data_IF_737692184821
#
_entry.id   IF_737692184821
#
_cell.length_a   1.000
_cell.length_b   1.000
_cell.length_c   1.000
_cell.angle_alpha   90.00
_cell.angle_beta   90.00
_cell.angle_gamma   90.00
#
_symmetry.space_group_name_H-M   'P 1'
#
loop_
_entity.id
_entity.type
_entity.pdbx_description
1 polymer ?
#
# COMPACT_ATOMS: atom_id res chain seq x y z
N UNK A 1 12.77 -3.07 -11.35
CA UNK A 1 12.04 -2.74 -12.94
C UNK A 1 10.70 -2.52 -13.14
N UNK A 2 10.00 -1.46 -14.00
CA UNK A 2 8.84 -1.35 -13.77
C UNK A 2 7.83 -2.10 -14.20
N UNK A 3 6.72 -2.46 -13.52
CA UNK A 3 5.87 -3.24 -13.40
C UNK A 3 5.16 -3.01 -14.92
N UNK A 4 4.69 -3.83 -16.31
CA UNK A 4 4.41 -3.17 -17.38
C UNK A 4 2.98 -4.27 -17.68
N UNK A 5 2.04 -3.97 -18.53
CA UNK A 5 1.31 -4.47 -19.25
C UNK A 5 1.67 -6.14 -19.68
N UNK A 6 2.60 -6.46 -19.61
CA UNK A 6 3.11 -7.39 -20.09
C UNK A 6 3.24 -8.70 -19.03
N UNK A 7 3.61 -7.84 -18.05
CA UNK A 7 3.97 -8.52 -16.67
C UNK A 7 2.60 -9.02 -16.38
N UNK A 8 1.29 -8.17 -16.01
CA UNK A 8 0.26 -7.94 -15.93
C UNK A 8 -1.09 -8.75 -16.08
N UNK A 9 -1.31 -8.22 -17.29
CA UNK A 9 -2.09 -8.96 -19.02
C UNK A 9 -1.50 -9.91 -19.52
N UNK A 10 -0.52 -9.78 -20.57
CA UNK A 10 -0.56 -10.57 -21.10
C UNK A 10 0.78 -9.85 -22.00
N UNK A 11 1.95 -10.42 -22.74
CA UNK A 11 2.95 -10.47 -23.42
C UNK A 11 3.76 -11.30 -24.29
N UNK A 12 4.00 -10.46 -25.49
CA UNK A 12 5.68 -11.50 -26.01
C UNK A 12 6.18 -11.69 -25.26
N UNK A 13 6.57 -13.08 -25.26
CA UNK A 13 8.20 -13.78 -24.95
C UNK A 13 8.93 -14.76 -25.45
N UNK A 14 10.44 -14.51 -26.09
CA UNK A 14 11.21 -15.24 -26.50
C UNK A 14 11.04 -16.28 -25.39
N UNK A 15 11.03 -17.35 -26.26
CA UNK A 15 11.20 -18.99 -25.87
C UNK A 15 12.03 -19.64 -27.24
N UNK A 16 13.02 -20.40 -26.76
CA UNK A 16 13.31 -21.74 -27.65
C UNK A 16 12.29 -22.40 -28.06
N UNK A 17 12.47 -22.75 -29.60
CA UNK A 17 12.01 -23.22 -30.46
C UNK A 17 12.14 -24.61 -30.67
N UNK A 18 11.95 -25.56 -31.40
CA UNK A 18 12.25 -27.12 -31.29
C UNK A 18 13.81 -27.45 -31.94
N UNK A 19 13.48 -26.17 -32.95
CA UNK A 19 15.04 -26.48 -33.87
C UNK A 19 16.21 -25.40 -33.91
N UNK A 20 15.74 -24.54 -32.36
CA UNK A 20 16.55 -24.04 -32.17
C UNK A 20 16.44 -22.32 -32.81
N UNK A 21 15.65 -22.07 -33.03
CA UNK A 21 15.32 -21.17 -33.58
C UNK A 21 13.71 -19.75 -32.39
N UNK A 22 14.02 -18.97 -32.35
CA UNK A 22 13.34 -18.18 -31.47
C UNK A 22 11.82 -17.96 -31.85
N UNK A 23 10.93 -18.65 -30.88
CA UNK A 23 9.27 -18.37 -31.34
C UNK A 23 9.14 -17.22 -29.76
N UNK A 24 7.77 -16.49 -29.71
CA UNK A 24 7.30 -15.23 -29.47
C UNK A 24 5.99 -15.71 -28.84
N UNK A 25 5.90 -16.85 -27.93
CA UNK A 25 4.40 -17.13 -27.62
C UNK A 25 4.01 -15.82 -27.06
N UNK A 26 2.53 -15.86 -27.22
CA UNK A 26 1.82 -14.77 -26.26
C UNK A 26 1.58 -15.37 -24.83
N UNK A 27 2.11 -15.36 -23.67
CA UNK A 27 2.08 -15.66 -22.62
C UNK A 27 1.06 -15.09 -21.71
N UNK A 28 0.38 -15.48 -21.08
CA UNK A 28 -0.46 -14.66 -20.42
C UNK A 28 -0.29 -13.70 -18.70
N UNK A 29 -0.30 -12.79 -18.50
CA UNK A 29 0.02 -12.67 -17.44
C UNK A 29 -0.68 -12.62 -15.98
N UNK A 30 0.07 -12.35 -14.56
CA UNK A 30 -0.78 -12.51 -13.53
C UNK A 30 -2.35 -12.57 -13.40
N UNK A 31 -2.58 -11.09 -13.83
CA UNK A 31 -3.83 -11.09 -13.54
C UNK A 31 -5.00 -12.00 -14.41
N UNK A 32 -4.58 -12.16 -15.64
CA UNK A 32 -5.24 -13.33 -16.30
C UNK A 32 -5.21 -14.95 -16.07
N UNK A 33 -3.90 -15.15 -15.52
CA UNK A 33 -3.59 -16.59 -15.05
C UNK A 33 -4.76 -16.58 -13.82
N UNK A 34 -5.01 -15.44 -12.61
CA UNK A 34 -5.61 -15.37 -11.83
C UNK A 34 -7.01 -15.89 -12.02
N UNK A 35 -7.40 -14.89 -12.91
CA UNK A 35 -8.87 -14.94 -13.62
C UNK A 35 -9.09 -16.39 -13.85
N UNK A 36 -8.19 -16.79 -14.58
CA UNK A 36 -8.02 -17.97 -15.31
C UNK A 36 -8.54 -19.18 -14.16
N UNK A 37 -7.88 -19.20 -13.47
CA UNK A 37 -8.33 -20.01 -11.82
C UNK A 37 -9.19 -19.92 -10.42
N UNK A 38 -9.71 -18.31 -10.67
CA UNK A 38 -10.66 -18.31 -10.02
C UNK A 38 -12.27 -18.39 -10.85
N UNK A 39 -11.98 -18.83 -12.43
CA UNK A 39 -13.04 -19.09 -12.52
C UNK A 39 -13.50 -20.57 -12.43
N UNK A 40 -12.72 -21.20 -12.28
CA UNK A 40 -13.05 -22.63 -11.55
C UNK A 40 -13.59 -23.00 -10.23
N UNK A 41 -13.35 -21.73 -9.41
CA UNK A 41 -13.69 -21.87 -8.03
C UNK A 41 -14.44 -21.46 -8.03
N UNK A 42 -15.95 -22.07 -6.81
CA UNK A 42 -17.30 -21.35 -6.56
C UNK A 42 -16.60 -19.88 -5.38
N UNK A 43 -15.86 -19.98 -4.86
CA UNK A 43 -15.60 -19.12 -3.87
C UNK A 43 -15.67 -17.98 -4.52
N UNK A 44 -15.17 -16.61 -3.37
CA UNK A 44 -14.88 -14.60 -3.83
C UNK A 44 -13.28 -15.16 -4.11
N UNK A 45 -13.21 -15.12 -4.98
CA UNK A 45 -11.41 -14.54 -5.25
C UNK A 45 -10.65 -13.28 -5.34
N UNK A 46 -9.91 -13.03 -4.36
CA UNK A 46 -9.73 -11.27 -4.08
C UNK A 46 -7.98 -11.57 -4.52
N UNK A 47 -7.78 -10.81 -5.56
CA UNK A 47 -6.37 -10.25 -6.08
C UNK A 47 -5.48 -8.59 -5.01
N UNK A 48 -4.81 -9.19 -4.29
CA UNK A 48 -4.10 -8.33 -3.64
C UNK A 48 -3.29 -7.53 -4.23
N UNK A 49 -3.42 -5.97 -4.60
CA UNK A 49 -2.50 -5.24 -5.90
C UNK A 49 -1.50 -4.02 -4.57
N UNK A 50 -0.21 -4.62 -3.88
CA UNK A 50 0.08 -3.71 -2.81
C UNK A 50 0.55 -2.47 -3.44
N UNK A 51 0.84 -1.56 -3.26
CA UNK A 51 1.19 -0.39 -3.59
C UNK A 51 1.01 0.06 -5.01
N UNK A 52 -0.49 0.09 -5.36
CA UNK A 52 -0.93 0.30 -6.53
C UNK A 52 -0.36 1.48 -7.24
N UNK A 53 -0.18 2.09 -6.62
CA UNK A 53 -0.31 3.71 -7.02
C UNK A 53 1.38 3.55 -7.89
N UNK A 54 2.38 2.93 -7.45
CA UNK A 54 3.82 2.99 -7.87
C UNK A 54 4.20 2.54 -9.53
N UNK A 55 3.03 1.90 -10.17
CA UNK A 55 2.74 1.98 -11.53
C UNK A 55 1.87 2.77 -12.19
N UNK A 56 2.48 3.26 -13.76
CA UNK A 56 1.34 3.55 -14.61
C UNK A 56 0.36 2.62 -14.59
N UNK A 57 -0.90 3.08 -13.81
CA UNK A 57 -2.04 2.23 -13.54
C UNK A 57 -2.37 1.72 -14.86
N UNK A 58 -2.68 3.27 -16.00
CA UNK A 58 -3.55 3.14 -16.96
C UNK A 58 -3.02 2.33 -17.97
N UNK A 59 -1.44 2.34 -17.99
CA UNK A 59 -0.69 1.79 -18.52
C UNK A 59 -0.80 -0.15 -18.83
N UNK A 60 -0.67 -0.19 -17.41
CA UNK A 60 -0.51 -1.84 -17.05
C UNK A 60 -1.84 -2.39 -17.06
N UNK A 61 -2.82 -1.46 -16.70
CA UNK A 61 -4.37 -2.44 -16.74
C UNK A 61 -4.72 -2.62 -18.20
N UNK A 62 -4.61 -1.37 -19.06
CA UNK A 62 -4.91 -1.30 -20.27
C UNK A 62 -6.44 -1.92 -20.32
N UNK A 63 -6.81 -2.73 -21.19
CA UNK A 63 -8.22 -3.14 -21.89
C UNK A 63 -9.36 -3.50 -20.08
N UNK A 64 -7.75 -3.47 -18.96
CA UNK A 64 -9.08 -4.15 -17.78
C UNK A 64 -9.77 -2.74 -17.53
N UNK A 65 -9.38 -1.84 -17.38
CA UNK A 65 -9.97 -0.70 -17.31
C UNK A 65 -11.45 -0.47 -17.95
N UNK A 66 -11.39 -1.19 -19.06
CA UNK A 66 -13.15 -1.16 -19.27
C UNK A 66 -14.05 -2.03 -18.75
N UNK A 67 -13.35 -3.22 -18.81
CA UNK A 67 -14.01 -4.34 -17.79
C UNK A 67 -14.16 -4.30 -16.05
N UNK A 68 -12.90 -3.46 -15.61
CA UNK A 68 -13.50 -2.75 -14.07
C UNK A 68 -14.65 -2.02 -14.13
N UNK A 69 -14.69 -1.55 -15.03
CA UNK A 69 -16.36 -0.14 -15.43
C UNK A 69 -17.79 -1.21 -15.68
N UNK A 70 -17.24 -2.05 -16.43
CA UNK A 70 -18.09 -2.87 -17.47
C UNK A 70 -18.20 -4.34 -16.90
N UNK A 71 -18.48 -5.52 -15.64
CA UNK A 71 -18.48 -6.19 -15.09
C UNK A 71 -19.23 -7.56 -15.89
N UNK A 72 -20.09 -7.72 -16.17
CA UNK A 72 -20.58 -8.40 -17.12
C UNK A 72 -20.61 -8.08 -19.10
N UNK A 73 -19.35 -6.95 -19.38
CA UNK A 73 -18.50 -7.18 -20.94
C UNK A 73 -17.22 -7.86 -20.61
N UNK A 74 -16.96 -8.15 -22.11
CA UNK A 74 -15.98 -8.87 -21.89
C UNK A 74 -15.04 -8.02 -23.44
N UNK A 75 -14.23 -7.95 -23.75
CA UNK A 75 -13.32 -7.43 -24.52
C UNK A 75 -12.38 -8.36 -25.43
N UNK A 76 -11.77 -7.67 -26.57
CA UNK A 76 -10.82 -8.40 -27.27
C UNK A 76 -9.13 -8.30 -26.93
N UNK A 77 -8.41 -9.25 -26.47
CA UNK A 77 -7.15 -8.80 -26.13
C UNK A 77 -6.33 -8.14 -27.30
N UNK A 78 -5.18 -6.97 -26.95
CA UNK A 78 -4.38 -6.36 -28.22
C UNK A 78 -3.58 -7.45 -29.05
N UNK A 79 -3.14 -8.27 -27.98
CA UNK A 79 -1.79 -8.81 -28.42
C UNK A 79 -2.17 -10.06 -29.06
N UNK A 80 -3.64 -10.24 -28.89
CA UNK A 80 -3.63 -12.09 -29.29
C UNK A 80 -5.46 -11.79 -30.06
N UNK A 81 -6.06 -11.18 -29.88
CA UNK A 81 -7.37 -10.90 -30.10
C UNK A 81 -8.33 -11.46 -29.47
N UNK A 82 -7.69 -12.44 -28.28
CA UNK A 82 -9.03 -13.26 -27.67
C UNK A 82 -9.67 -12.84 -27.17
N UNK A 83 -11.04 -13.09 -26.76
CA UNK A 83 -12.05 -12.43 -26.19
C UNK A 83 -11.90 -12.91 -24.54
N UNK A 84 -11.72 -11.45 -23.22
CA UNK A 84 -11.67 -12.30 -22.11
C UNK A 84 -12.84 -11.08 -21.43
N UNK A 85 -13.23 -11.83 -20.05
CA UNK A 85 -14.20 -11.39 -19.24
C UNK A 85 -13.66 -11.43 -17.92
N UNK A 86 -13.61 -10.70 -17.10
CA UNK A 86 -13.16 -10.36 -15.28
C UNK A 86 -14.11 -11.18 -14.75
N UNK A 87 -14.02 -13.08 -13.98
CA UNK A 87 -15.06 -13.78 -13.93
C UNK A 87 -15.61 -12.84 -12.35
N UNK A 88 -17.18 -12.77 -12.60
CA UNK A 88 -17.86 -12.56 -11.16
C UNK A 88 -17.46 -12.26 -10.05
N UNK A 89 -17.13 -13.83 -9.26
CA UNK A 89 -16.34 -13.98 -8.17
C UNK A 89 -14.90 -13.17 -7.89
N UNK A 90 -14.30 -12.32 -8.65
CA UNK A 90 -13.02 -12.26 -8.77
C UNK A 90 -13.20 -10.45 -7.82
N UNK A 91 -12.82 -10.35 -6.85
CA UNK A 91 -12.55 -8.80 -5.98
C UNK A 91 -11.18 -8.54 -6.17
N UNK A 92 -10.86 -7.08 -6.62
CA UNK A 92 -9.25 -6.19 -6.44
C UNK A 92 -9.33 -5.31 -5.42
N UNK A 93 -8.47 -5.78 -4.46
CA UNK A 93 -8.05 -4.63 -3.42
C UNK A 93 -6.71 -4.31 -3.86
N UNK A 94 -6.69 -3.21 -3.93
CA UNK A 94 -5.44 -2.17 -4.14
C UNK A 94 -5.29 -1.29 -2.60
N UNK A 95 -3.46 -1.33 -1.84
CA UNK A 95 -3.16 -0.53 -1.39
C UNK A 95 -2.35 0.47 -1.97
N UNK A 96 -2.67 1.67 -1.13
CA UNK A 96 -1.49 2.93 -1.39
C UNK A 96 -1.60 3.57 -0.83
N UNK A 97 0.07 3.54 -0.06
CA UNK A 97 0.48 5.04 0.40
C UNK A 97 0.45 6.32 -0.41
N UNK A 98 -0.69 6.72 0.66
CA UNK A 98 -1.05 8.33 -0.28
C UNK A 98 0.00 9.39 0.46
N UNK A 99 1.15 9.68 0.96
CA UNK A 99 1.80 10.36 1.47
C UNK A 99 3.28 10.53 -0.15
N UNK A 100 3.21 9.32 -0.61
CA UNK A 100 4.28 9.52 -1.72
C UNK A 100 3.75 10.43 -2.75
N UNK A 101 4.59 11.52 -2.74
CA UNK A 101 3.73 11.94 -3.95
C UNK A 101 5.27 12.34 -5.68
N UNK A 102 5.79 10.86 -5.22
CA UNK A 102 6.79 10.45 -6.27
C UNK A 102 5.90 9.76 -7.24
N UNK A 103 5.12 9.31 -6.99
CA UNK A 103 4.25 8.47 -7.90
C UNK A 103 3.45 9.24 -8.72
N UNK A 104 3.12 8.50 -10.20
CA UNK A 104 1.96 8.71 -10.81
C UNK A 104 0.62 9.02 -9.99
N UNK A 105 -0.48 10.12 -9.88
CA UNK A 105 -1.54 10.81 -9.43
C UNK A 105 -2.47 9.39 -9.94
N UNK A 106 -3.08 8.62 -9.24
CA UNK A 106 -4.10 8.10 -9.67
C UNK A 106 -5.29 8.66 -10.16
N UNK A 107 -5.42 8.32 -11.66
CA UNK A 107 -6.35 9.34 -12.82
C UNK A 107 -7.80 9.36 -12.23
N UNK A 108 -8.51 10.47 -12.72
CA UNK A 108 -9.93 10.58 -12.71
C UNK A 108 -10.23 9.00 -13.10
N UNK A 109 -9.98 8.78 -13.93
CA UNK A 109 -10.58 6.42 -14.82
C UNK A 109 -10.04 6.18 -13.74
N UNK A 110 -9.16 5.76 -13.29
CA UNK A 110 -9.32 4.81 -12.05
C UNK A 110 -9.90 5.11 -11.00
N UNK A 111 -10.26 6.24 -10.40
CA UNK A 111 -10.99 6.61 -9.40
C UNK A 111 -12.29 6.42 -9.61
N UNK A 112 -12.95 6.42 -10.37
CA UNK A 112 -14.25 5.98 -10.80
C UNK A 112 -14.66 4.18 -11.33
N UNK A 113 -13.23 3.89 -10.61
CA UNK A 113 -14.01 2.12 -11.10
C UNK A 113 -13.17 1.27 -9.92
N UNK A 114 -12.79 2.44 -8.89
CA UNK A 114 -12.42 1.72 -7.22
C UNK A 114 -13.15 2.76 -6.71
N UNK A 115 -13.64 1.69 -5.17
CA UNK A 115 -14.20 2.37 -3.63
C UNK A 115 -12.91 2.62 -3.00
N UNK A 116 -12.86 4.15 -2.73
CA UNK A 116 -11.37 4.60 -2.38
C UNK A 116 -12.21 4.76 -0.64
N UNK A 117 -10.60 3.98 0.30
CA UNK A 117 -11.23 4.00 1.40
C UNK A 117 -10.35 4.56 2.25
N UNK A 118 -10.46 5.59 2.64
CA UNK A 118 -8.88 6.41 3.37
C UNK A 118 -9.15 5.80 4.52
N UNK A 119 -7.71 5.18 5.03
CA UNK A 119 -7.26 4.65 6.33
C UNK A 119 -6.56 5.53 7.33
N UNK A 120 -7.06 5.43 8.40
CA UNK A 120 -6.06 6.62 9.25
C UNK A 120 -5.47 6.28 10.33
N UNK A 121 -4.39 7.04 11.08
CA UNK A 121 -3.80 6.20 12.23
C UNK A 121 -4.80 5.81 13.59
N UNK A 122 -5.27 4.64 13.57
CA UNK A 122 -5.74 4.01 14.40
C UNK A 122 -5.40 3.80 16.28
N UNK A 123 -5.69 4.59 16.89
CA UNK A 123 -5.30 4.56 18.39
C UNK A 123 -6.06 3.34 19.18
N UNK A 124 -7.18 2.83 18.61
CA UNK A 124 -7.86 1.73 19.07
C UNK A 124 -7.10 0.62 18.72
N UNK A 125 -6.44 0.28 17.64
CA UNK A 125 -5.53 -0.78 17.09
C UNK A 125 -4.41 -0.80 17.87
N UNK A 126 -3.95 0.65 18.09
CA UNK A 126 -2.98 0.54 18.84
C UNK A 126 -2.81 -0.09 20.46
N UNK A 127 -4.02 0.47 20.90
CA UNK A 127 -4.26 0.03 22.38
C UNK A 127 -4.40 -1.38 22.69
N UNK A 128 -5.62 -2.06 21.55
CA UNK A 128 -5.58 -3.35 21.61
C UNK A 128 -4.32 -4.44 21.23
N UNK A 129 -3.45 -3.84 20.49
CA UNK A 129 -2.36 -4.61 20.21
C UNK A 129 -1.77 -4.85 21.54
N UNK A 130 -1.31 -3.92 22.36
CA UNK A 130 -0.65 -3.10 23.64
C UNK A 130 -1.49 -4.29 25.03
N UNK A 131 -2.67 -4.22 24.74
CA UNK A 131 -3.79 -5.12 25.55
C UNK A 131 -3.19 -6.51 25.62
N UNK A 132 -3.32 -6.91 23.93
CA UNK A 132 -3.86 -7.93 23.84
C UNK A 132 -2.04 -8.95 24.11
N UNK A 133 -1.50 -8.38 24.10
CA UNK A 133 0.63 -9.05 24.33
C UNK A 133 0.71 -8.35 25.46
N UNK A 134 -0.08 -8.11 26.46
CA UNK A 134 0.34 -7.58 27.77
C UNK A 134 1.61 -7.26 27.66
N UNK A 135 2.06 -6.31 27.05
CA UNK A 135 3.08 -5.74 26.81
C UNK A 135 3.52 -4.63 28.59
N UNK A 136 3.01 -4.57 29.17
CA UNK A 136 3.45 -3.29 30.36
C UNK A 136 3.50 -1.88 30.01
N UNK A 137 3.44 -1.80 28.72
CA UNK A 137 3.81 -0.14 27.95
C UNK A 137 2.66 0.56 28.53
N UNK A 138 2.75 2.05 29.20
CA UNK A 138 1.70 2.91 29.06
C UNK A 138 1.42 3.57 27.70
N UNK A 139 0.25 3.00 27.29
CA UNK A 139 0.29 3.01 25.62
C UNK A 139 -0.71 4.23 25.40
N UNK A 140 -1.53 4.47 26.48
CA UNK A 140 -1.90 6.02 26.42
C UNK A 140 -1.34 7.40 26.27
N UNK A 141 0.00 7.24 26.90
CA UNK A 141 1.03 9.01 27.15
C UNK A 141 1.59 8.87 25.61
N UNK A 142 2.07 7.49 25.26
CA UNK A 142 2.16 7.17 23.62
C UNK A 142 0.81 8.23 22.68
N UNK A 143 0.08 7.62 22.70
CA UNK A 143 -1.28 8.04 21.83
C UNK A 143 -1.62 9.89 21.90
N UNK A 144 -1.13 10.09 23.33
CA UNK A 144 -1.72 12.00 23.44
C UNK A 144 -0.19 12.72 22.69
N UNK A 145 0.83 11.77 22.62
CA UNK A 145 2.14 12.84 22.04
C UNK A 145 2.06 12.58 20.69
N UNK A 146 1.70 11.42 19.80
CA UNK A 146 1.18 10.73 18.30
C UNK A 146 0.12 11.81 18.28
N UNK A 147 -1.35 11.56 18.66
CA UNK A 147 -2.32 12.81 18.22
C UNK A 147 -1.83 14.26 18.40
N UNK A 148 -1.15 14.54 19.33
CA UNK A 148 -0.25 15.97 18.99
C UNK A 148 0.75 16.29 17.96
N UNK A 149 1.65 15.17 17.59
CA UNK A 149 2.12 15.51 16.05
C UNK A 149 1.36 15.50 14.98
N UNK A 150 0.76 14.27 14.81
CA UNK A 150 -0.18 14.48 13.93
C UNK A 150 -1.30 15.85 13.88
N UNK A 151 -2.02 16.33 14.27
CA UNK A 151 -2.25 17.56 14.58
C UNK A 151 -1.16 18.69 13.98
N UNK A 152 -0.04 18.48 14.63
CA UNK A 152 0.93 19.70 14.14
C UNK A 152 0.99 19.39 12.69
N UNK A 153 1.35 18.23 12.23
CA UNK A 153 1.46 17.65 10.72
C UNK A 153 0.62 18.31 10.04
N UNK A 154 -0.93 18.50 10.39
CA UNK A 154 -1.96 18.83 9.82
C UNK A 154 -2.40 18.45 8.86
N UNK A 155 -1.57 17.61 7.55
CA UNK A 155 -2.15 16.55 6.44
C UNK A 155 -2.28 14.87 7.12
N UNK A 156 -3.55 14.71 6.96
CA UNK A 156 -3.95 13.10 7.21
C UNK A 156 -3.22 12.59 6.37
N UNK A 157 -2.41 12.87 4.85
CA UNK A 157 -1.85 11.74 4.01
C UNK A 157 -0.56 11.63 4.86
N UNK A 158 0.30 12.81 6.02
CA UNK A 158 1.71 12.19 5.97
C UNK A 158 0.93 11.98 7.67
N UNK A 159 0.27 11.83 8.27
CA UNK A 159 -0.05 11.28 9.54
C UNK A 159 0.68 9.82 9.65
N UNK A 160 1.99 10.02 11.13
CA UNK A 160 2.22 8.74 11.64
C UNK A 160 1.09 8.04 12.24
N UNK A 161 1.59 6.97 11.26
CA UNK A 161 0.94 5.26 11.64
C UNK A 161 1.77 4.96 12.80
N UNK A 162 0.48 4.20 13.48
CA UNK A 162 0.81 3.51 14.33
C UNK A 162 1.63 1.95 14.43
N UNK A 163 1.97 1.59 13.00
CA UNK A 163 2.86 0.28 13.08
C UNK A 163 3.90 0.08 13.72
N UNK A 164 4.39 1.57 13.43
CA UNK A 164 6.18 1.73 14.32
C UNK A 164 5.84 1.30 15.41
N UNK A 165 4.95 1.20 16.37
CA UNK A 165 4.85 1.07 17.81
C UNK A 165 3.95 -0.16 17.87
N UNK A 166 4.07 -0.98 16.90
CA UNK A 166 3.04 -2.04 17.32
C UNK A 166 4.15 -3.42 17.74
N UNK A 167 5.05 -3.21 18.69
CA UNK A 167 6.22 -4.21 18.82
C UNK A 167 5.66 -4.84 20.46
N UNK A 168 6.12 -5.39 20.88
CA UNK A 168 5.95 -6.41 22.10
C UNK A 168 6.98 -5.53 23.21
N UNK A 169 8.07 -5.24 22.64
CA UNK A 169 9.29 -4.68 23.19
C UNK A 169 9.46 -2.86 22.95
N UNK A 170 7.83 -2.67 23.07
CA UNK A 170 8.33 -0.71 22.61
C UNK A 170 9.12 0.03 24.24
N UNK A 171 8.69 -0.59 25.30
CA UNK A 171 9.44 0.19 25.73
C UNK A 171 11.19 0.44 25.97
N UNK A 172 11.93 -0.85 25.61
CA UNK A 172 13.06 -0.37 25.15
C UNK A 172 13.00 -0.02 23.88
N UNK A 173 12.75 0.15 22.58
CA UNK A 173 12.72 0.06 21.28
C UNK A 173 11.98 1.22 20.95
N UNK A 174 11.60 2.37 21.87
CA UNK A 174 10.80 3.66 21.38
C UNK A 174 11.80 4.03 20.99
N UNK A 175 12.92 4.32 22.09
CA UNK A 175 13.92 5.55 21.69
C UNK A 175 14.63 5.18 20.30
N UNK A 176 14.87 3.94 19.66
CA UNK A 176 15.67 4.18 18.43
C UNK A 176 14.54 4.01 17.45
N UNK A 177 12.71 3.59 17.85
CA UNK A 177 12.32 4.12 16.95
C UNK A 177 11.95 5.60 16.69
N UNK A 178 11.71 6.62 17.55
CA UNK A 178 11.67 8.00 17.34
C UNK A 178 12.75 8.24 17.01
N UNK A 179 14.07 8.38 17.45
CA UNK A 179 15.44 8.75 16.72
C UNK A 179 15.77 8.59 14.92
N UNK A 180 15.82 6.59 15.07
CA UNK A 180 15.64 6.35 13.67
C UNK A 180 15.06 6.61 12.27
N UNK A 181 13.84 6.16 13.29
CA UNK A 181 12.16 6.40 12.18
C UNK A 181 11.58 7.91 12.00
N UNK A 182 11.05 7.93 13.19
CA UNK A 182 10.41 9.09 13.29
C UNK A 182 10.59 10.57 13.07
N UNK A 183 12.01 10.55 13.46
CA UNK A 183 12.86 12.15 13.60
C UNK A 183 12.80 12.64 11.64
N UNK A 184 13.78 11.72 11.35
CA UNK A 184 14.24 12.06 9.92
C UNK A 184 12.41 11.74 9.19
N UNK A 185 11.63 11.45 9.25
CA UNK A 185 10.40 11.78 8.87
C UNK A 185 9.61 13.07 8.84
N UNK A 186 10.06 13.42 10.33
CA UNK A 186 9.30 14.61 10.90
C UNK A 186 10.21 15.89 10.05
N UNK A 187 11.59 15.68 10.28
CA UNK A 187 12.69 16.71 9.24
C UNK A 187 12.24 16.84 8.03
N UNK A 188 11.69 15.94 6.92
CA UNK A 188 11.34 15.51 5.74
C UNK A 188 9.97 16.38 5.62
N UNK A 189 8.82 16.04 6.53
CA UNK A 189 7.69 16.72 6.67
C UNK A 189 7.58 18.34 6.86
N UNK A 190 8.70 18.41 7.62
CA UNK A 190 8.96 19.93 8.52
C UNK A 190 10.46 20.71 8.09
N UNK A 191 10.65 20.38 6.71
CA UNK A 191 11.73 20.78 6.09
C UNK A 191 12.20 22.79 5.85
N UNK A 192 11.17 23.15 5.82
CA UNK A 192 10.81 24.56 6.18
C UNK A 192 10.75 24.91 7.70
N UNK A 193 10.54 24.32 8.75
CA UNK A 193 10.27 24.43 9.65
C UNK A 193 11.20 23.38 10.66
N UNK A 194 12.17 24.30 10.60
CA UNK A 194 12.86 23.09 11.71
C UNK A 194 12.70 23.28 13.71
N UNK A 195 12.43 24.29 13.64
CA UNK A 195 12.07 24.48 15.03
C UNK A 195 10.89 23.48 15.56
N UNK A 196 10.00 23.51 14.26
CA UNK A 196 9.37 22.43 14.07
C UNK A 196 9.64 21.12 14.86
N UNK A 197 10.31 20.60 14.64
CA UNK A 197 11.15 19.27 14.63
C UNK A 197 11.99 19.11 15.94
N UNK A 198 12.75 20.42 16.36
CA UNK A 198 13.31 20.62 17.52
C UNK A 198 12.37 20.08 19.09
N UNK A 199 11.24 21.03 18.87
CA UNK A 199 10.09 20.73 19.89
C UNK A 199 9.70 19.27 19.95
N UNK A 200 9.89 17.88 18.87
CA UNK A 200 9.19 17.06 18.69
C UNK A 200 10.33 15.74 18.93
N UNK A 201 11.89 16.30 19.09
CA UNK A 201 12.79 15.63 19.30
C UNK A 201 12.56 14.51 20.34
N UNK A 202 13.18 13.55 20.09
CA UNK A 202 12.85 12.17 21.44
C UNK A 202 13.64 12.89 22.33
N UNK A 203 14.69 13.79 22.62
CA UNK A 203 15.27 14.57 23.54
C UNK A 203 14.20 15.24 24.65
N UNK A 204 13.55 15.74 23.96
CA UNK A 204 12.08 16.60 24.48
C UNK A 204 10.98 16.04 25.12
N UNK A 205 10.65 14.59 24.11
CA UNK A 205 9.41 14.31 24.07
C UNK A 205 9.40 12.91 25.30
N UNK A 206 11.27 12.03 25.67
CA UNK A 206 11.10 10.69 25.98
C UNK A 206 10.19 11.12 27.56
N UNK A 207 10.32 12.44 27.93
CA UNK A 207 9.29 12.03 29.57
C UNK A 207 8.07 12.00 29.13
N UNK A 208 7.33 12.34 28.48
CA UNK A 208 6.03 12.46 27.72
C UNK A 208 6.01 11.04 27.29
N UNK A 209 6.73 9.95 26.71
CA UNK A 209 6.14 8.86 25.93
C UNK A 209 6.87 7.54 26.87
N UNK A 210 7.99 7.88 27.82
CA UNK A 210 8.25 6.68 28.40
C UNK A 210 7.58 6.72 29.85
N UNK A 211 7.19 5.40 30.44
CA UNK A 211 7.08 4.98 31.78
C UNK A 211 8.49 5.38 32.04
N UNK A 212 8.20 6.14 33.43
CA UNK A 212 9.43 6.18 34.35
C UNK A 212 10.39 4.40 33.88
N UNK A 213 11.49 3.87 33.95
CA UNK A 213 12.09 3.28 35.15
C UNK A 213 12.52 4.38 36.00
N UNK A 214 12.85 4.08 37.00
CA UNK A 214 14.10 4.48 38.04
C UNK A 214 15.53 3.98 37.50
#
# INVERSE_FOLDING_TARGET
>A
AAYAYEDFVQGMRPQPGPDGQLTYPIIPGRFLRFCAEAARQQGRCTLIIDEINRADLARVFGELLYLLEYRDRSVRLAADGRRFAIPANVRIIGTMNSADRSIALVDHALRRRFAFIALQPDWTVLRRFHETHQTGYPVERLVTVLQRVNRQIGDPQSAIGHSFFMTATLGATIADIWQLEIEPYLEEIFFDQPEAVDRLRWERVRDEVKADPE
#
